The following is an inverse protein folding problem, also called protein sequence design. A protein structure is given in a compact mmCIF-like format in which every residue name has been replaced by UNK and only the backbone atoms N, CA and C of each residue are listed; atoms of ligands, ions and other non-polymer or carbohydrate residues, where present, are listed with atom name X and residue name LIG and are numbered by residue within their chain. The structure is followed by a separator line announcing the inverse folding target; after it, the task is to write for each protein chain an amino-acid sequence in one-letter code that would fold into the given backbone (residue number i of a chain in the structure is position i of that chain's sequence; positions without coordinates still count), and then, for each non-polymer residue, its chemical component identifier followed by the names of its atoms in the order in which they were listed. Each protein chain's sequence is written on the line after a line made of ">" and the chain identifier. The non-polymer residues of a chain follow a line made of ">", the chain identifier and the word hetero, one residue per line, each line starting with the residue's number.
data_IF_210070505411
#
_entry.id   IF_210070505411
#
_cell.length_a   1.000
_cell.length_b   1.000
_cell.length_c   1.000
_cell.angle_alpha   90.00
_cell.angle_beta   90.00
_cell.angle_gamma   90.00
#
_symmetry.space_group_name_H-M   'P 1'
#
loop_
_entity.id
_entity.type
_entity.pdbx_description
1 polymer ?
#
# COMPACT_ATOMS: atom_id res chain seq x y z
N UNK A 1 17.03 -5.05 -2.05
CA UNK A 1 16.09 -5.70 -0.82
C UNK A 1 16.45 -6.62 -0.61
N UNK A 2 17.22 -7.08 0.10
CA UNK A 2 17.82 -8.56 0.24
C UNK A 2 17.08 -9.21 1.38
N UNK A 3 16.78 -10.11 1.32
CA UNK A 3 16.51 -11.18 2.82
C UNK A 3 15.12 -10.63 3.60
N UNK A 4 13.93 -10.01 3.25
CA UNK A 4 12.74 -9.31 3.68
C UNK A 4 12.35 -10.34 4.72
N UNK A 5 12.18 -10.17 5.84
CA UNK A 5 11.48 -11.05 6.91
C UNK A 5 10.31 -10.81 6.97
N UNK A 6 9.78 -9.67 7.29
CA UNK A 6 8.22 -9.27 7.54
C UNK A 6 8.07 -7.91 6.79
N UNK A 7 7.22 -8.26 5.61
CA UNK A 7 6.65 -6.90 4.95
C UNK A 7 5.51 -6.93 5.68
N UNK A 8 5.08 -5.37 5.26
CA UNK A 8 3.53 -4.89 5.48
C UNK A 8 3.19 -3.90 4.13
N UNK A 9 2.10 -4.68 3.74
CA UNK A 9 1.70 -4.13 2.17
C UNK A 9 -0.08 -3.71 2.46
N UNK A 10 -0.01 -2.54 1.95
CA UNK A 10 -1.34 -1.60 1.61
C UNK A 10 -1.53 -1.39 0.55
N UNK A 11 -3.03 -1.91 0.19
CA UNK A 11 -3.30 -1.89 -1.03
C UNK A 11 -2.91 -3.00 -1.79
N UNK A 12 -2.99 -4.42 -1.39
CA UNK A 12 -2.05 -5.34 -1.90
C UNK A 12 -2.79 -6.23 -3.51
N UNK A 13 -4.19 -5.02 -3.68
CA UNK A 13 -4.97 -5.75 -4.75
C UNK A 13 -5.33 -7.38 -4.65
N UNK A 14 -5.16 -8.09 -6.00
CA UNK A 14 -5.03 -9.26 -6.21
C UNK A 14 -3.46 -10.16 -5.68
N UNK A 15 -2.81 -9.42 -5.43
CA UNK A 15 -1.79 -9.77 -5.12
C UNK A 15 -0.39 -10.28 -6.11
N UNK A 16 -0.38 -10.74 -7.31
CA UNK A 16 0.09 -11.06 -8.31
C UNK A 16 -0.28 -10.43 -9.42
N UNK A 17 -0.17 -9.36 -9.66
CA UNK A 17 -0.64 -8.31 -10.97
C UNK A 17 1.18 -8.55 -11.61
N UNK A 18 1.40 -7.88 -12.80
CA UNK A 18 2.53 -7.75 -13.01
C UNK A 18 3.62 -6.74 -12.50
N UNK A 19 2.84 -6.00 -11.98
CA UNK A 19 3.69 -4.74 -11.41
C UNK A 19 3.43 -5.08 -9.63
N UNK A 20 3.10 -5.87 -9.11
CA UNK A 20 3.02 -5.98 -7.68
C UNK A 20 4.65 -6.15 -7.73
N UNK A 21 4.94 -5.31 -6.26
CA UNK A 21 6.51 -5.59 -6.40
C UNK A 21 6.60 -6.78 -5.19
N UNK A 22 5.74 -7.31 -4.81
CA UNK A 22 5.72 -8.41 -3.50
C UNK A 22 5.98 -9.43 -3.78
N UNK A 23 4.72 -9.80 -4.72
CA UNK A 23 4.95 -11.25 -4.93
C UNK A 23 5.80 -12.19 -4.97
N UNK A 24 6.77 -11.51 -5.96
CA UNK A 24 8.35 -12.16 -5.77
C UNK A 24 9.42 -12.18 -5.36
N UNK A 25 9.10 -11.34 -3.87
CA UNK A 25 9.97 -11.42 -3.18
C UNK A 25 9.77 -12.01 -1.90
N UNK A 26 8.54 -12.75 -1.74
CA UNK A 26 8.30 -13.53 -0.33
C UNK A 26 8.52 -14.87 -0.89
N UNK A 27 8.94 -15.55 0.28
CA UNK A 27 8.97 -16.75 0.45
C UNK A 27 8.62 -17.78 1.60
N UNK A 28 8.46 -19.25 1.73
CA UNK A 28 7.28 -19.52 2.77
C UNK A 28 8.31 -19.04 4.55
N UNK A 29 9.74 -18.74 4.93
CA UNK A 29 9.70 -18.04 5.73
C UNK A 29 9.15 -16.31 5.83
N UNK A 30 8.75 -15.33 4.86
CA UNK A 30 8.61 -14.65 5.56
C UNK A 30 6.77 -14.46 6.03
N UNK A 31 7.11 -13.59 7.07
CA UNK A 31 5.93 -12.88 7.62
C UNK A 31 5.36 -11.66 6.84
N UNK A 32 4.43 -12.41 6.02
CA UNK A 32 3.34 -11.27 5.60
C UNK A 32 2.29 -11.00 5.99
N UNK A 33 2.13 -9.45 5.75
CA UNK A 33 0.42 -8.91 5.93
C UNK A 33 -0.06 -8.30 5.40
N UNK A 34 -0.83 -8.72 4.54
CA UNK A 34 -1.74 -7.86 3.27
C UNK A 34 -2.96 -7.31 3.61
N UNK A 35 -2.95 -6.02 2.94
CA UNK A 35 -4.38 -5.09 3.44
C UNK A 35 -4.90 -4.58 2.06
N UNK A 36 -5.88 -5.19 1.95
CA UNK A 36 -7.27 -4.99 0.59
C UNK A 36 -8.57 -4.59 1.29
N UNK A 37 -8.98 -3.16 0.73
CA UNK A 37 -10.42 -2.74 1.48
C UNK A 37 -11.77 -3.71 0.77
N UNK A 38 -11.11 -3.93 -0.47
CA UNK A 38 -12.46 -4.30 -1.80
C UNK A 38 -12.62 -6.00 -1.52
N UNK A 39 -13.90 -6.26 -1.12
CA UNK A 39 -13.83 -7.30 -1.00
C UNK A 39 -13.94 -8.86 -1.90
N UNK A 40 -13.83 -8.09 -3.46
CA UNK A 40 -13.74 -9.39 -4.12
C UNK A 40 -12.31 -9.19 -4.38
N UNK A 41 -11.63 -8.62 -4.74
CA UNK A 41 -10.20 -8.40 -4.63
C UNK A 41 -9.48 -8.84 -3.26
N UNK A 42 -10.03 -9.11 -2.48
CA UNK A 42 -9.26 -9.49 -1.02
C UNK A 42 -9.74 -10.98 -0.88
N UNK A 43 -10.47 -11.31 -1.87
CA UNK A 43 -11.16 -13.23 -1.80
C UNK A 43 -10.20 -13.66 -2.95
N UNK A 44 -9.75 -12.93 -4.03
CA UNK A 44 -8.88 -13.12 -4.93
C UNK A 44 -7.43 -12.89 -4.45
N UNK A 45 -6.96 -12.20 -3.75
CA UNK A 45 -5.78 -12.55 -3.05
C UNK A 45 -5.39 -13.54 -2.28
N UNK A 46 -6.52 -13.94 -1.20
CA UNK A 46 -5.82 -15.07 -0.64
C UNK A 46 -6.05 -16.10 -1.41
N UNK A 47 -6.42 -16.39 -2.81
CA UNK A 47 -6.59 -17.66 -3.12
C UNK A 47 -4.81 -17.86 -3.99
N UNK A 48 -4.50 -16.58 -4.77
CA UNK A 48 -3.48 -16.03 -5.22
C UNK A 48 -2.04 -16.37 -4.21
N UNK A 49 -2.32 -16.60 -3.34
CA UNK A 49 -1.11 -16.66 -2.18
C UNK A 49 -1.38 -17.91 -1.51
N UNK A 50 -2.65 -18.86 -1.63
CA UNK A 50 -2.35 -20.11 -1.30
C UNK A 50 -1.34 -21.36 -2.32
N UNK A 51 -0.39 -20.74 -2.93
CA UNK A 51 0.13 -21.70 -3.96
C UNK A 51 1.96 -21.38 -3.21
N UNK A 52 1.97 -19.84 -2.80
CA UNK A 52 3.61 -19.80 -2.34
C UNK A 52 3.38 -20.35 -1.13
N UNK A 53 2.86 -21.10 -0.15
CA UNK A 53 3.30 -22.06 0.91
C UNK A 53 3.35 -20.99 1.95
N UNK A 54 3.86 -19.42 2.12
CA UNK A 54 4.13 -18.91 3.26
C UNK A 54 3.26 -19.36 4.66
N UNK A 55 4.15 -19.51 5.93
CA UNK A 55 3.79 -20.21 6.48
C UNK A 55 3.04 -19.38 7.82
N UNK A 56 3.58 -17.50 7.69
CA UNK A 56 3.22 -16.68 8.63
C UNK A 56 2.63 -15.60 7.62
N UNK A 57 1.15 -15.64 7.24
CA UNK A 57 0.89 -15.10 6.60
C UNK A 57 -0.81 -13.85 7.04
N UNK A 58 -0.73 -13.01 7.23
CA UNK A 58 -2.21 -12.17 7.66
C UNK A 58 -2.82 -11.59 6.69
N UNK A 59 -4.05 -11.92 6.70
CA UNK A 59 -5.03 -10.83 5.61
C UNK A 59 -5.82 -10.00 6.11
N UNK A 60 -5.87 -8.96 5.77
CA UNK A 60 -6.80 -8.01 6.86
C UNK A 60 -7.75 -7.11 5.60
N UNK A 61 -9.02 -7.00 5.73
CA UNK A 61 -9.93 -6.61 4.66
C UNK A 61 -10.74 -5.72 5.44
N UNK A 62 -9.62 -4.27 5.04
CA UNK A 62 -9.59 -3.12 5.65
C UNK A 62 -8.84 -2.04 4.62
N UNK A 63 -9.82 -0.78 4.70
CA UNK A 63 -9.33 0.31 3.80
C UNK A 63 -7.85 0.95 5.13
N UNK A 64 -6.29 1.66 4.99
CA UNK A 64 -5.66 2.12 5.84
C UNK A 64 -5.50 3.53 5.57
N UNK A 65 -5.87 3.74 6.82
CA UNK A 65 -6.55 5.35 6.94
C UNK A 65 -5.79 6.17 8.30
N UNK A 66 -5.68 7.57 8.15
CA UNK A 66 -5.32 8.06 9.09
C UNK A 66 -5.37 7.95 11.16
N UNK A 67 -6.94 7.38 10.53
CA UNK A 67 -8.27 7.30 11.72
C UNK A 67 -8.97 5.88 11.75
N UNK A 68 -9.14 5.17 12.91
CA UNK A 68 -10.04 4.34 12.57
C UNK A 68 -11.70 4.40 12.48
N UNK A 69 -12.68 4.42 11.13
CA UNK A 69 -13.75 4.72 10.92
C UNK A 69 -14.19 3.86 9.86
N UNK A 70 -15.51 4.64 9.32
CA UNK A 70 -15.91 4.13 8.38
C UNK A 70 -15.87 5.38 6.90
N UNK A 71 -15.38 4.86 5.88
CA UNK A 71 -15.20 5.54 4.73
C UNK A 71 -15.86 5.51 3.42
N UNK A 72 -16.27 6.12 2.48
CA UNK A 72 -16.49 6.14 0.77
C UNK A 72 -15.35 5.24 0.08
N UNK A 73 -15.08 3.86 -0.49
CA UNK A 73 -14.14 4.22 -1.35
C UNK A 73 -14.85 3.80 -2.64
N UNK A 74 -14.40 4.22 -3.92
CA UNK A 74 -14.72 4.53 -5.17
C UNK A 74 -13.92 3.22 -5.99
N UNK A 75 -14.78 2.25 -6.58
CA UNK A 75 -14.24 1.24 -7.09
C UNK A 75 -14.26 0.73 -8.68
N UNK A 76 -13.55 0.46 -9.17
CA UNK A 76 -13.76 0.08 -10.65
C UNK A 76 -15.38 -1.05 -10.63
N UNK A 77 -16.35 -1.01 -10.89
CA UNK A 77 -17.54 -1.71 -10.80
C UNK A 77 -17.36 -3.16 -11.87
N UNK A 78 -17.59 -4.15 -10.55
CA UNK A 78 -17.98 -5.81 -11.71
C UNK A 78 -18.26 -5.83 -13.27
N UNK A 79 -19.20 -4.76 -13.47
CA UNK A 79 -20.30 -4.11 -14.61
C UNK A 79 -19.25 -4.28 -16.07
N UNK A 80 -17.99 -3.92 -15.76
CA UNK A 80 -17.32 -3.39 -16.74
C UNK A 80 -16.76 -4.81 -17.36
N UNK A 81 -16.58 -4.67 -18.18
CA UNK A 81 -16.14 -5.53 -19.61
C UNK A 81 -14.48 -5.41 -19.22
N UNK A 82 -13.85 -5.96 -18.30
CA UNK A 82 -12.67 -5.64 -18.11
C UNK A 82 -11.11 -5.91 -19.44
N UNK A 83 -11.99 -6.93 -20.49
CA UNK A 83 -11.06 -6.89 -21.92
C UNK A 83 -11.17 -6.13 -22.70
N UNK A 84 -11.95 -4.95 -22.45
CA UNK A 84 -12.19 -3.58 -23.22
C UNK A 84 -11.32 -2.23 -22.40
N UNK A 85 -10.86 -2.46 -21.51
CA UNK A 85 -9.50 -1.75 -20.77
C UNK A 85 -8.51 -2.11 -20.49
N UNK A 86 -7.46 -1.14 -19.99
CA UNK A 86 -5.79 -1.94 -19.47
C UNK A 86 -5.94 -2.54 -18.62
N UNK A 87 -5.03 -3.19 -18.65
CA UNK A 87 -4.95 -4.54 -17.00
C UNK A 87 -4.71 -4.01 -16.00
N UNK A 88 -4.27 -2.65 -15.71
CA UNK A 88 -4.39 -1.73 -14.22
C UNK A 88 -5.82 -1.09 -14.29
N UNK A 89 -6.94 -1.46 -15.34
CA UNK A 89 -8.16 -0.88 -14.77
C UNK A 89 -8.63 -1.19 -13.68
N UNK A 90 -8.61 -2.20 -13.08
CA UNK A 90 -9.15 -2.86 -12.01
C UNK A 90 -8.20 -2.42 -10.83
N UNK A 91 -7.19 -1.68 -10.61
CA UNK A 91 -6.50 -1.15 -9.78
C UNK A 91 -6.94 0.03 -9.05
N UNK A 92 -7.53 0.52 -10.15
CA UNK A 92 -7.89 2.04 -9.90
C UNK A 92 -8.46 2.70 -8.85
N UNK A 93 -8.58 1.73 -7.43
CA UNK A 93 -9.85 1.85 -6.36
C UNK A 93 -9.17 3.12 -5.16
N UNK A 94 -10.31 3.77 -5.30
CA UNK A 94 -9.09 5.26 -4.61
C UNK A 94 -10.29 5.82 -3.47
N UNK A 95 -9.85 6.40 -2.20
CA UNK A 95 -11.29 7.37 -1.80
C UNK A 95 -11.52 8.78 -2.34
N UNK A 96 -10.43 8.95 -3.38
CA UNK A 96 -11.07 10.03 -4.12
C UNK A 96 -11.54 10.24 -5.32
N UNK A 97 -13.10 10.43 -5.37
CA UNK A 97 -14.40 10.02 -6.50
C UNK A 97 -14.06 10.33 -7.42
N UNK A 98 -13.06 11.46 -8.14
CA UNK A 98 -12.55 11.22 -9.34
C UNK A 98 -12.07 10.75 -10.12
N UNK A 99 -10.84 9.82 -9.12
CA UNK A 99 -9.75 9.28 -9.32
C UNK A 99 -9.86 8.15 -10.44
N UNK A 100 -10.99 7.18 -10.92
CA UNK A 100 -10.97 6.49 -11.70
C UNK A 100 -11.54 7.08 -12.89
N UNK A 101 -12.26 8.31 -13.08
CA UNK A 101 -12.51 9.14 -14.69
C UNK A 101 -11.70 9.69 -14.80
N UNK A 102 -10.20 10.23 -14.05
CA UNK A 102 -8.91 11.10 -14.49
C UNK A 102 -8.35 10.10 -15.41
N UNK A 103 -8.09 8.58 -15.21
CA UNK A 103 -7.76 7.69 -15.59
C UNK A 103 -7.74 6.92 -16.74
N UNK A 104 -9.50 6.26 -16.49
CA UNK A 104 -9.88 5.77 -17.44
C UNK A 104 -11.11 6.30 -17.69
N UNK A 105 -11.89 7.45 -18.96
CA UNK A 105 -13.22 7.53 -18.92
C UNK A 105 -13.85 6.54 -19.46
N UNK A 106 -15.32 6.66 -19.36
CA UNK A 106 -16.19 5.13 -19.25
C UNK A 106 -15.83 4.40 -18.23
N UNK A 107 -15.02 4.02 -17.75
CA UNK A 107 -15.02 2.82 -16.85
C UNK A 107 -16.16 3.04 -15.65
N UNK A 108 -17.19 2.01 -15.71
CA UNK A 108 -18.32 2.17 -14.64
C UNK A 108 -17.89 2.30 -13.28
N UNK A 109 -17.85 2.96 -11.96
CA UNK A 109 -17.44 3.13 -11.02
C UNK A 109 -18.65 2.81 -10.02
N UNK A 110 -18.10 1.79 -9.07
CA UNK A 110 -19.28 2.13 -7.77
C UNK A 110 -18.81 3.00 -6.20
N UNK A 111 -19.15 2.74 -5.41
CA UNK A 111 -19.36 3.65 -4.20
C UNK A 111 -19.56 2.73 -3.35
N UNK A 112 -18.48 1.89 -2.40
CA UNK A 112 -18.72 1.03 -1.19
C UNK A 112 -18.30 1.79 0.33
N UNK A 113 -18.83 0.86 1.06
CA UNK A 113 -18.69 1.43 2.23
C UNK A 113 -17.62 0.81 2.55
N UNK A 114 -16.80 0.69 3.47
CA UNK A 114 -15.40 0.03 3.80
C UNK A 114 -14.84 0.57 5.40
N UNK A 115 -14.49 -0.60 5.99
CA UNK A 115 -13.68 0.12 7.57
C UNK A 115 -12.59 0.17 7.03
N UNK A 116 -11.90 1.27 8.69
CA UNK A 116 -10.27 2.05 8.14
C UNK A 116 -10.10 1.26 8.83
N UNK A 117 -9.07 1.30 9.24
CA UNK A 117 -7.81 0.93 10.51
C UNK A 117 -6.48 1.56 10.07
N UNK A 118 -5.48 1.80 11.68
CA UNK A 118 -3.98 2.47 11.10
C UNK A 118 -3.01 1.69 10.84
N UNK A 119 -1.82 1.99 10.27
CA UNK A 119 -0.47 1.21 10.71
C UNK A 119 -0.37 0.74 12.06
N UNK A 120 -0.74 1.72 12.91
CA UNK A 120 0.00 1.43 14.55
C UNK A 120 -1.27 0.56 15.21
N UNK A 121 -2.60 0.61 14.32
CA UNK A 121 -3.34 -0.14 15.04
C UNK A 121 -2.85 -1.97 14.58
N UNK A 122 -2.69 -1.90 13.26
CA UNK A 122 -2.10 -3.15 12.86
C UNK A 122 -0.87 -3.38 13.39
N UNK A 123 -0.39 -3.22 13.62
CA UNK A 123 0.86 -3.22 14.30
C UNK A 123 1.08 -4.16 15.84
N UNK A 124 -0.05 -3.06 16.76
CA UNK A 124 -0.49 -3.47 17.83
C UNK A 124 -1.68 -4.84 18.05
N UNK A 125 -2.59 -4.88 16.99
CA UNK A 125 -3.60 -6.14 16.96
C UNK A 125 -3.06 -7.57 16.62
N UNK A 126 -1.75 -7.02 15.74
CA UNK A 126 -0.94 -8.54 15.44
C UNK A 126 0.37 -8.76 15.80
N UNK A 127 0.80 -7.50 16.60
CA UNK A 127 2.05 -7.62 17.26
C UNK A 127 3.04 -8.04 16.95
N UNK A 128 3.00 -6.86 15.64
CA UNK A 128 4.06 -6.94 14.79
C UNK A 128 5.07 -6.32 15.83
N UNK A 129 6.65 -6.91 15.55
CA UNK A 129 7.79 -6.42 16.10
C UNK A 129 8.73 -5.93 15.35
N UNK A 130 8.81 -5.99 14.48
CA UNK A 130 9.92 -5.19 13.15
C UNK A 130 8.87 -5.59 11.88
N UNK A 131 9.48 -4.38 11.02
CA UNK A 131 8.77 -4.52 9.62
C UNK A 131 10.13 -4.43 8.93
N UNK A 132 10.46 -4.99 7.89
CA UNK A 132 11.57 -5.14 7.09
C UNK A 132 10.73 -3.95 6.10
N UNK A 133 9.97 -4.29 5.05
CA UNK A 133 9.51 -3.15 4.13
C UNK A 133 8.15 -2.58 4.14
N UNK A 134 7.76 -1.59 4.51
CA UNK A 134 6.40 -1.09 4.46
C UNK A 134 5.97 -0.67 3.30
N UNK A 135 4.94 -1.62 2.36
CA UNK A 135 4.76 -0.96 1.29
C UNK A 135 2.99 0.03 1.61
N UNK A 136 3.52 0.97 0.25
CA UNK A 136 1.83 1.49 0.53
C UNK A 136 1.64 1.77 -1.38
N UNK A 137 0.36 1.23 -1.23
CA UNK A 137 -0.26 1.84 -2.90
C UNK A 137 -1.40 1.85 -2.65
N UNK A 138 -2.23 3.12 -2.49
CA UNK A 138 -3.20 3.54 -2.37
C UNK A 138 -4.33 4.39 -2.80
N UNK A 139 -3.58 4.52 -3.89
CA UNK A 139 -4.18 5.42 -5.35
C UNK A 139 -4.28 7.28 -5.01
N UNK A 140 -3.30 7.44 -4.27
CA UNK A 140 -3.09 8.94 -3.71
C UNK A 140 -3.59 9.10 -2.42
N UNK A 141 -3.82 8.49 -1.57
CA UNK A 141 -3.99 8.34 -0.18
C UNK A 141 -2.98 7.95 0.58
N UNK A 142 -1.86 7.72 0.26
CA UNK A 142 -0.22 7.31 0.83
C UNK A 142 0.07 8.27 1.75
N UNK A 143 -0.18 9.50 1.76
CA UNK A 143 0.08 10.95 2.33
C UNK A 143 -0.24 10.85 3.63
N UNK A 144 -1.64 10.40 4.10
CA UNK A 144 -2.52 10.10 4.84
C UNK A 144 -2.13 9.52 6.00
N UNK A 145 -1.69 8.12 5.17
CA UNK A 145 -1.35 7.02 5.96
C UNK A 145 0.11 6.99 6.57
N UNK A 146 0.94 7.11 5.64
CA UNK A 146 2.36 7.67 6.42
C UNK A 146 2.34 9.26 7.09
N UNK A 147 1.72 10.02 7.17
CA UNK A 147 1.44 11.51 7.96
C UNK A 147 0.75 11.13 9.17
N UNK A 148 0.08 9.97 9.56
CA UNK A 148 -0.40 9.53 10.63
C UNK A 148 0.28 8.52 11.87
N UNK A 149 1.29 8.08 10.77
CA UNK A 149 1.96 6.50 11.30
C UNK A 149 3.09 6.96 12.10
N UNK A 150 2.90 7.07 13.24
CA UNK A 150 3.81 7.10 14.48
C UNK A 150 5.16 6.76 14.62
N UNK A 151 5.87 5.62 13.74
CA UNK A 151 7.31 5.45 13.66
C UNK A 151 7.60 4.61 14.81
N UNK A 152 7.09 4.03 15.84
CA UNK A 152 7.46 3.72 17.10
C UNK A 152 8.45 1.97 16.58
N UNK A 153 7.61 1.55 15.55
CA UNK A 153 8.59 0.51 14.98
C UNK A 153 8.90 1.05 13.53
N UNK A 154 10.35 1.32 13.33
CA UNK A 154 10.63 2.50 12.01
C UNK A 154 11.15 1.57 10.99
N UNK A 155 10.35 0.76 9.99
CA UNK A 155 10.52 -0.22 8.54
C UNK A 155 11.98 0.26 8.40
N UNK A 156 13.02 -1.01 7.90
CA UNK A 156 13.96 -0.44 7.32
C UNK A 156 14.00 -0.34 5.80
N UNK A 157 12.88 -0.28 5.46
CA UNK A 157 12.54 -0.13 3.38
C UNK A 157 11.56 0.66 3.92
N UNK A 158 10.64 1.78 3.28
CA UNK A 158 9.20 2.32 3.00
C UNK A 158 9.44 2.66 1.46
N UNK A 159 8.58 1.92 0.64
CA UNK A 159 8.34 1.89 -0.77
C UNK A 159 6.86 2.28 -0.77
N UNK A 160 6.51 3.62 -1.21
CA UNK A 160 5.09 4.22 -1.72
C UNK A 160 4.88 5.17 -2.69
N UNK A 161 3.48 4.70 -3.03
CA UNK A 161 3.32 5.30 -4.44
C UNK A 161 3.13 7.24 -4.02
N UNK A 162 3.82 7.91 -5.32
CA UNK A 162 3.75 9.76 -5.04
C UNK A 162 3.01 9.84 -6.22
N UNK A 163 3.11 9.65 -7.04
CA UNK A 163 2.36 9.71 -8.21
C UNK A 163 0.95 10.58 -8.43
N UNK A 164 0.08 10.21 -7.23
CA UNK A 164 -1.28 10.65 -6.97
C UNK A 164 -1.11 11.08 -5.64
N UNK A 165 -0.37 11.77 -5.32
CA UNK A 165 0.06 11.98 -3.34
C UNK A 165 -0.74 13.51 -3.39
N UNK A 166 -0.80 14.19 -4.34
CA UNK A 166 -1.46 15.57 -4.46
C UNK A 166 -2.59 15.71 -5.06
N UNK A 167 -3.10 14.43 -5.20
CA UNK A 167 -4.15 13.94 -6.38
C UNK A 167 -3.90 13.83 -7.31
N UNK A 168 -4.94 12.64 -8.28
CA UNK A 168 -4.65 11.99 -9.41
C UNK A 168 -3.75 13.20 -10.53
N UNK A 169 -2.16 11.88 -10.89
CA UNK A 169 -1.33 12.41 -11.82
C UNK A 169 -0.86 13.87 -11.27
N UNK A 170 -0.94 14.25 -9.78
CA UNK A 170 -0.22 15.51 -9.51
C UNK A 170 0.41 15.40 -8.01
N UNK A 171 1.65 15.63 -8.16
CA UNK A 171 2.84 15.94 -7.58
C UNK A 171 3.14 17.40 -6.91
N UNK A 172 3.15 17.36 -5.38
CA UNK A 172 3.52 19.02 -5.08
C UNK A 172 3.90 18.92 -3.70
N UNK A 173 3.50 19.73 -2.53
CA UNK A 173 3.60 20.35 -1.63
C UNK A 173 3.87 19.16 -0.57
N UNK A 174 2.35 18.05 -0.70
CA UNK A 174 2.53 16.61 -0.01
C UNK A 174 3.31 16.29 0.27
N UNK A 175 4.37 15.52 -1.43
CA UNK A 175 5.30 15.43 -1.41
C UNK A 175 6.33 15.76 -0.49
N UNK A 176 6.67 16.98 -0.57
CA UNK A 176 7.45 17.55 0.29
C UNK A 176 7.62 17.70 1.79
N UNK A 177 6.44 17.61 2.10
CA UNK A 177 6.38 17.69 3.96
C UNK A 177 6.88 15.92 4.01
N UNK A 178 5.95 15.64 3.53
CA UNK A 178 6.05 13.66 3.54
C UNK A 178 7.66 13.04 3.58
N UNK A 179 8.48 13.88 3.13
CA UNK A 179 9.73 13.50 2.02
C UNK A 179 10.51 14.14 3.60
N UNK A 180 10.33 15.10 4.06
CA UNK A 180 10.90 16.14 5.55
C UNK A 180 10.98 15.59 6.70
N UNK A 181 9.67 14.81 6.95
CA UNK A 181 9.50 13.62 7.85
C UNK A 181 10.19 12.61 7.98
N UNK A 182 10.39 11.71 6.61
CA UNK A 182 11.27 10.38 6.47
C UNK A 182 12.55 10.99 6.77
N UNK A 183 12.88 12.11 6.30
CA UNK A 183 14.04 12.37 6.96
C UNK A 183 14.88 12.80 7.81
N UNK A 184 13.67 13.20 8.62
CA UNK A 184 14.20 13.70 10.24
C UNK A 184 14.03 12.74 11.19
N UNK A 185 13.21 11.37 10.62
CA UNK A 185 13.52 10.20 10.83
C UNK A 185 14.77 9.38 10.19
N UNK A 186 15.29 9.82 9.87
CA UNK A 186 16.79 9.30 9.51
C UNK A 186 16.81 8.26 8.26
N UNK A 187 15.38 8.45 7.43
CA UNK A 187 15.54 7.79 5.92
C UNK A 187 16.29 8.12 4.95
N UNK A 188 16.67 7.54 4.04
CA UNK A 188 16.92 8.06 2.50
C UNK A 188 16.25 7.52 1.65
N UNK A 189 16.47 8.38 0.20
CA UNK A 189 16.02 7.47 -0.54
C UNK A 189 17.01 6.72 -1.42
N UNK A 190 16.61 5.50 -1.49
CA UNK A 190 17.59 4.73 -2.73
C UNK A 190 17.28 4.36 -4.12
N UNK A 191 15.83 4.60 -4.17
CA UNK A 191 15.37 4.68 -5.51
C UNK A 191 13.85 5.30 -5.99
N UNK A 192 13.82 5.93 -7.01
CA UNK A 192 12.60 6.97 -7.46
C UNK A 192 12.26 7.15 -8.82
N UNK A 193 11.40 5.96 -9.42
CA UNK A 193 11.19 5.92 -10.43
C UNK A 193 9.50 7.16 -10.74
N UNK A 194 8.80 7.09 -11.77
CA UNK A 194 8.01 7.68 -12.05
C UNK A 194 6.67 7.30 -11.50
N UNK A 195 6.30 6.59 -10.16
CA UNK A 195 5.34 6.71 -9.81
C UNK A 195 5.48 6.11 -8.35
N UNK A 196 6.48 5.32 -8.22
CA UNK A 196 7.52 5.18 -6.62
C UNK A 196 8.44 5.40 -6.16
N UNK A 197 8.78 5.91 -4.48
CA UNK A 197 9.87 6.43 -4.23
C UNK A 197 10.15 5.33 -2.91
N UNK A 198 11.54 4.69 -3.11
CA UNK A 198 11.77 3.87 -2.25
C UNK A 198 13.00 4.46 -1.04
N UNK A 199 12.63 4.42 0.17
CA UNK A 199 13.71 5.10 1.32
C UNK A 199 14.20 3.61 1.98
N UNK A 200 15.68 3.96 2.81
CA UNK A 200 16.01 3.24 3.60
C UNK A 200 16.39 3.59 4.71
N UNK A 201 16.21 2.85 5.54
CA UNK A 201 16.41 3.60 7.18
C UNK A 201 18.11 3.93 7.21
N UNK A 202 18.89 4.44 7.39
CA UNK A 202 20.10 4.48 7.51
C UNK A 202 20.42 3.93 9.50
N UNK A 203 21.05 2.87 8.98
CA UNK A 203 21.37 2.54 10.30
C UNK A 203 22.37 3.81 10.51
N UNK A 204 22.28 3.85 11.99
CA UNK A 204 23.33 4.86 13.00
C UNK A 204 24.62 4.17 12.96
N UNK A 205 25.54 4.59 12.44
CA UNK A 205 26.32 4.47 12.98
C UNK A 205 27.39 4.27 14.10
N UNK A 206 27.05 3.01 14.50
CA UNK A 206 27.45 1.98 15.98
C UNK A 206 28.77 2.51 15.96
N UNK A 207 28.90 4.25 16.22
CA UNK A 207 30.45 4.89 17.00
C UNK A 207 30.37 4.14 18.32
N UNK A 208 31.24 3.07 18.63
CA UNK A 208 31.92 2.33 19.68
C UNK A 208 32.65 3.50 20.60
#
# INVERSE_FOLDING_TARGET
>A
MDNLKCILQIGSHIGNTPNDPIYNLVNENTKLILVEPVPYLFNELKKNYKSKNIKDITFINKAVSDSIKEIDLYIPSLKNNFNNFPYYASQLSSVNKDHIERHLKNLITEKIKVKTTTINNIIETYNIKNIDLLHTDTEGHDYNILMSYDFIIKPKYIMFEYKHIDGCFKVGEKLDILLNKLFLLNYKIINKDTEDITLKLNEADSLC
#
